data_IF_078290395738
#
_entry.id   IF_078290395738
#
_cell.length_a   1.000
_cell.length_b   1.000
_cell.length_c   1.000
_cell.angle_alpha   90.00
_cell.angle_beta   90.00
_cell.angle_gamma   90.00
#
_symmetry.space_group_name_H-M   'P 1'
#
loop_
_entity.id
_entity.type
_entity.pdbx_description
1 polymer ?
#
# COMPACT_ATOMS: atom_id res chain seq x y z
N UNK A 1 0.46 8.68 -28.43
CA UNK A 1 0.01 6.97 -28.69
C UNK A 1 0.72 6.19 -27.17
N UNK A 2 1.88 6.42 -26.89
CA UNK A 2 2.96 5.98 -25.95
C UNK A 2 1.84 6.66 -24.48
N UNK A 3 1.97 7.91 -24.41
CA UNK A 3 2.04 8.82 -22.74
C UNK A 3 0.62 8.17 -22.19
N UNK A 4 -0.32 7.99 -23.07
CA UNK A 4 -2.09 7.74 -22.80
C UNK A 4 -2.34 6.31 -21.45
N UNK A 5 -1.28 5.61 -22.79
CA UNK A 5 -0.90 4.00 -22.00
C UNK A 5 -0.27 4.33 -21.03
N UNK A 6 1.00 4.97 -20.50
CA UNK A 6 1.54 4.80 -19.67
C UNK A 6 0.68 5.00 -18.23
N UNK A 7 0.06 6.12 -18.35
CA UNK A 7 -1.16 7.30 -17.73
C UNK A 7 -1.80 6.21 -17.37
N UNK A 8 -2.31 5.23 -18.39
CA UNK A 8 -3.53 4.27 -17.80
C UNK A 8 -3.05 3.09 -17.15
N UNK A 9 -1.54 2.60 -17.36
CA UNK A 9 -1.04 1.47 -16.51
C UNK A 9 -0.84 1.82 -15.25
N UNK A 10 -0.02 3.17 -15.26
CA UNK A 10 -0.12 3.83 -13.76
C UNK A 10 -1.24 3.19 -13.14
N UNK A 11 -2.03 3.91 -13.73
CA UNK A 11 -3.88 4.20 -13.11
C UNK A 11 -3.87 2.69 -12.39
N UNK A 12 -4.15 1.78 -13.71
CA UNK A 12 -4.30 0.13 -12.91
C UNK A 12 -3.96 -0.23 -12.11
N UNK A 13 -2.05 0.12 -11.63
CA UNK A 13 -1.33 -0.24 -10.68
C UNK A 13 -1.78 0.46 -9.43
N UNK A 14 -1.69 1.70 -9.50
CA UNK A 14 -2.27 2.43 -8.49
C UNK A 14 -3.64 2.12 -7.54
N UNK A 15 -4.75 1.66 -8.35
CA UNK A 15 -5.73 1.11 -7.90
C UNK A 15 -5.80 -0.15 -7.57
N UNK A 16 -5.17 -1.17 -7.80
CA UNK A 16 -4.47 -2.80 -7.19
C UNK A 16 -3.86 -2.40 -5.84
N UNK A 17 -3.02 -1.31 -5.72
CA UNK A 17 -2.52 -1.10 -4.67
C UNK A 17 -3.72 -0.46 -3.25
N UNK A 18 -4.22 0.20 -3.89
CA UNK A 18 -5.71 0.64 -2.89
C UNK A 18 -6.51 -0.38 -2.31
N UNK A 19 -6.76 -0.97 -3.19
CA UNK A 19 -7.32 -2.42 -3.39
C UNK A 19 -6.70 -3.37 -2.13
N UNK A 20 -5.93 -3.64 -2.36
CA UNK A 20 -4.64 -4.28 -1.71
C UNK A 20 -4.81 -3.87 -0.28
N UNK A 21 -4.31 -2.46 0.04
CA UNK A 21 -4.54 -1.72 1.19
C UNK A 21 -5.73 -1.79 1.65
N UNK A 22 -7.07 -1.87 1.19
CA UNK A 22 -7.96 -2.09 1.74
C UNK A 22 -8.04 -3.89 2.59
N UNK A 23 -7.77 -4.49 1.99
CA UNK A 23 -7.71 -6.11 2.42
C UNK A 23 -6.96 -6.12 3.42
N UNK A 24 -5.43 -5.48 3.69
CA UNK A 24 -4.46 -5.36 4.68
C UNK A 24 -5.40 -5.09 6.04
N UNK A 25 -6.20 -3.41 5.71
CA UNK A 25 -6.51 -2.78 6.45
C UNK A 25 -7.56 -3.36 7.77
N UNK A 26 -8.35 -4.32 6.59
CA UNK A 26 -9.64 -4.90 7.51
C UNK A 26 -8.91 -6.36 7.98
N UNK A 27 -8.60 -6.92 7.50
CA UNK A 27 -7.35 -8.05 8.61
C UNK A 27 -6.55 -7.22 9.44
N UNK A 28 -6.03 -6.63 9.61
CA UNK A 28 -4.94 -5.83 10.51
C UNK A 28 -5.53 -5.33 12.10
N UNK A 29 -6.85 -4.82 11.53
CA UNK A 29 -8.37 -4.35 12.21
C UNK A 29 -9.23 -6.03 13.24
N UNK A 30 -9.56 -6.89 12.37
CA UNK A 30 -9.84 -8.02 12.86
C UNK A 30 -8.76 -8.27 13.80
N UNK A 31 -7.49 -8.50 13.31
CA UNK A 31 -7.10 -9.17 14.23
C UNK A 31 -5.94 -7.90 16.00
N UNK A 32 -6.44 -6.95 15.36
CA UNK A 32 -6.88 -6.27 16.61
C UNK A 32 -7.67 -6.67 17.53
N UNK A 33 -9.09 -6.61 16.84
CA UNK A 33 -10.21 -7.25 17.43
C UNK A 33 -10.31 -7.89 18.14
N UNK A 34 -9.64 -9.13 17.80
CA UNK A 34 -9.58 -10.32 18.28
C UNK A 34 -8.86 -10.33 19.65
N UNK A 35 -8.11 -9.47 19.45
CA UNK A 35 -6.97 -9.33 21.16
C UNK A 35 -7.89 -8.55 22.08
N UNK A 36 -9.24 -8.35 21.89
CA UNK A 36 -9.81 -7.64 22.95
C UNK A 36 -10.55 -8.47 23.37
N UNK A 37 -11.10 -9.73 22.36
CA UNK A 37 -12.34 -10.77 22.60
C UNK A 37 -11.90 -11.37 23.70
N UNK A 38 -10.64 -11.72 24.00
CA UNK A 38 -9.53 -12.42 24.71
C UNK A 38 -9.54 -11.96 26.06
N UNK A 39 -10.41 -10.63 26.67
CA UNK A 39 -10.50 -10.62 27.85
C UNK A 39 -11.70 -11.06 28.60
N UNK A 40 -12.95 -11.40 27.73
CA UNK A 40 -14.33 -11.61 28.13
C UNK A 40 -14.69 -13.27 28.40
N UNK A 41 -13.71 -13.69 27.85
CA UNK A 41 -14.57 -15.44 27.88
C UNK A 41 -13.21 -16.17 27.68
N UNK A 42 -12.63 -16.81 28.64
CA UNK A 42 -12.20 -17.76 28.48
C UNK A 42 -11.06 -18.55 27.64
N UNK A 43 -10.15 -18.59 27.57
CA UNK A 43 -9.25 -19.42 26.73
C UNK A 43 -9.16 -20.07 26.22
N UNK A 44 -8.98 -20.36 24.94
CA UNK A 44 -7.96 -21.84 24.39
C UNK A 44 -8.50 -21.53 23.20
N UNK A 45 -9.16 -20.70 22.37
CA UNK A 45 -8.89 -20.82 20.67
C UNK A 45 -8.48 -19.69 19.66
N UNK A 46 -7.84 -19.11 20.74
CA UNK A 46 -7.71 -17.17 20.16
C UNK A 46 -6.19 -17.32 19.65
N UNK A 47 -5.33 -18.60 19.80
CA UNK A 47 -4.02 -18.66 19.10
C UNK A 47 -3.83 -19.26 17.96
N UNK A 48 -4.62 -19.74 17.67
CA UNK A 48 -4.98 -20.47 15.96
C UNK A 48 -5.07 -19.22 14.89
N UNK A 49 -6.48 -18.61 15.08
CA UNK A 49 -7.09 -17.60 14.00
C UNK A 49 -6.35 -16.57 14.20
N UNK A 50 -5.50 -15.86 14.78
CA UNK A 50 -4.28 -15.21 15.24
C UNK A 50 -3.20 -15.24 14.03
N UNK A 51 -2.87 -16.08 13.86
CA UNK A 51 -1.93 -16.71 13.07
C UNK A 51 -2.35 -16.30 11.17
N UNK A 52 -2.90 -17.10 10.77
CA UNK A 52 -3.26 -17.01 9.54
C UNK A 52 -3.82 -15.85 9.02
N UNK A 53 -5.05 -15.09 9.52
CA UNK A 53 -4.51 -13.53 9.85
C UNK A 53 -3.86 -12.75 9.34
N UNK A 54 -2.49 -12.86 9.99
CA UNK A 54 -1.42 -12.15 10.05
C UNK A 54 -0.69 -12.43 8.78
N UNK A 55 -0.73 -14.07 8.50
CA UNK A 55 0.08 -14.53 7.16
C UNK A 55 -0.26 -13.67 5.90
N UNK A 56 -2.07 -13.93 6.12
CA UNK A 56 -2.90 -13.24 4.76
C UNK A 56 -2.29 -11.96 4.81
N UNK A 57 -2.41 -11.11 5.60
CA UNK A 57 -1.86 -9.61 5.74
C UNK A 57 -0.34 -9.67 4.68
N UNK A 58 0.24 -10.41 5.76
CA UNK A 58 1.94 -10.20 5.07
C UNK A 58 2.05 -10.52 3.71
N UNK A 59 0.95 -11.64 3.30
CA UNK A 59 0.84 -11.79 1.45
C UNK A 59 0.61 -10.67 1.09
N UNK A 60 -0.27 -9.90 0.94
CA UNK A 60 -0.99 -8.62 0.54
C UNK A 60 0.40 -7.53 0.43
N UNK A 61 0.85 -8.16 2.01
CA UNK A 61 1.68 -6.69 1.89
C UNK A 61 2.77 -6.54 0.87
N UNK A 62 3.24 -8.10 0.48
CA UNK A 62 4.16 -8.78 -0.44
C UNK A 62 3.82 -8.14 -1.48
N UNK A 63 2.66 -8.17 -1.91
CA UNK A 63 1.87 -7.70 -3.04
C UNK A 63 1.85 -6.24 -3.15
N UNK A 64 1.39 -5.84 -2.33
CA UNK A 64 1.47 -4.27 -2.13
C UNK A 64 3.16 -3.78 -2.93
N UNK A 65 3.95 -4.13 -2.32
CA UNK A 65 5.49 -3.95 -2.57
C UNK A 65 5.81 -4.00 -4.01
N UNK A 66 5.35 -5.25 -4.33
CA UNK A 66 5.81 -5.50 -5.92
C UNK A 66 4.83 -4.79 -6.73
N UNK A 67 3.60 -3.90 -6.13
CA UNK A 67 2.84 -3.27 -6.98
C UNK A 67 3.30 -1.79 -7.20
N UNK A 68 3.88 -1.33 -5.50
CA UNK A 68 4.60 -0.02 -5.72
C UNK A 68 5.96 -0.33 -6.76
N UNK A 69 6.71 -1.44 -6.95
CA UNK A 69 7.62 -0.97 -7.67
C UNK A 69 7.24 -1.07 -9.20
N UNK A 70 6.43 -1.39 -9.39
CA UNK A 70 5.80 -1.55 -10.77
C UNK A 70 5.10 0.27 -11.15
N UNK A 71 4.35 0.40 -10.21
CA UNK A 71 3.66 2.24 -10.26
C UNK A 71 5.01 2.96 -10.22
N UNK A 72 6.19 2.71 -9.79
CA UNK A 72 7.00 4.10 -9.34
C UNK A 72 7.93 3.70 -11.22
N UNK A 73 7.82 2.37 -11.68
CA UNK A 73 8.36 1.89 -13.26
C UNK A 73 7.62 3.09 -14.34
N UNK A 74 6.45 2.76 -13.96
CA UNK A 74 5.29 3.40 -14.88
C UNK A 74 5.54 4.89 -15.06
N UNK A 75 5.52 5.96 -13.67
CA UNK A 75 5.86 6.99 -13.55
C UNK A 75 7.35 7.20 -13.88
N UNK A 76 8.09 6.72 -13.82
CA UNK A 76 9.60 7.11 -14.43
C UNK A 76 9.56 7.30 -16.27
N UNK A 77 8.75 6.66 -16.59
CA UNK A 77 8.21 6.06 -18.02
C UNK A 77 7.51 7.16 -18.76
N UNK A 78 6.78 8.10 -18.17
CA UNK A 78 5.01 8.82 -17.96
C UNK A 78 6.90 10.38 -17.75
N UNK A 79 7.30 10.68 -16.83
CA UNK A 79 8.42 11.46 -16.32
C UNK A 79 8.77 11.69 -17.77
N UNK A 80 9.79 10.65 -18.35
CA UNK A 80 10.89 10.74 -19.64
C UNK A 80 10.04 11.28 -20.76
N UNK A 81 8.56 11.01 -20.48
CA UNK A 81 7.78 11.32 -21.61
C UNK A 81 7.48 12.51 -21.75
N UNK A 82 6.86 13.29 -20.68
CA UNK A 82 6.18 14.46 -20.52
C UNK A 82 7.04 15.74 -20.29
N UNK A 83 8.08 15.24 -19.70
CA UNK A 83 9.55 16.60 -19.00
C UNK A 83 8.71 17.54 -18.09
N UNK A 84 7.59 17.26 -17.65
CA UNK A 84 7.60 17.95 -16.28
C UNK A 84 8.16 17.36 -15.04
N UNK A 85 8.61 17.83 -14.45
CA UNK A 85 8.87 17.32 -12.81
C UNK A 85 7.88 16.85 -12.37
N UNK A 86 7.11 15.46 -12.79
CA UNK A 86 5.70 15.20 -11.54
C UNK A 86 6.38 14.62 -10.62
N UNK A 87 5.62 14.50 -9.58
CA UNK A 87 5.69 14.33 -7.84
C UNK A 87 6.40 12.66 -7.76
N UNK A 88 7.07 12.12 -9.21
CA UNK A 88 8.08 11.14 -9.27
C UNK A 88 9.06 10.75 -8.28
N UNK A 89 9.41 12.09 -8.08
CA UNK A 89 10.93 13.11 -7.30
C UNK A 89 10.61 12.63 -5.56
N UNK A 90 9.41 13.11 -5.11
CA UNK A 90 8.24 12.78 -3.87
C UNK A 90 8.05 11.49 -3.60
N UNK A 91 7.28 10.97 -4.69
CA UNK A 91 6.79 9.47 -4.19
C UNK A 91 7.86 8.25 -4.33
N UNK A 92 8.77 8.63 -5.14
CA UNK A 92 10.16 7.71 -4.89
C UNK A 92 10.96 8.13 -3.70
N UNK A 93 11.28 9.22 -3.21
CA UNK A 93 11.34 9.35 -2.03
C UNK A 93 10.43 8.43 -0.79
N UNK A 94 8.96 8.66 -1.07
CA UNK A 94 8.01 8.32 0.13
C UNK A 94 8.33 6.49 -0.02
N UNK A 95 8.58 6.30 -1.27
CA UNK A 95 8.83 5.05 -1.23
C UNK A 95 10.14 4.04 -0.77
N UNK A 96 11.10 4.87 -0.97
CA UNK A 96 12.68 4.42 -0.17
C UNK A 96 12.17 4.42 1.23
N UNK A 97 11.87 5.71 2.08
CA UNK A 97 11.21 5.56 3.30
C UNK A 97 10.13 4.02 3.94
N UNK A 98 9.33 4.11 2.52
CA UNK A 98 8.44 3.08 3.11
C UNK A 98 8.81 1.87 3.18
N UNK A 99 9.85 1.40 1.79
CA UNK A 99 10.08 0.16 1.54
C UNK A 99 11.55 -0.26 2.94
N UNK A 100 12.18 0.45 3.19
CA UNK A 100 12.72 0.48 4.44
C UNK A 100 11.88 0.24 6.07
N UNK A 101 11.19 1.07 6.33
CA UNK A 101 10.37 0.90 7.42
C UNK A 101 8.97 -0.25 7.64
N UNK A 102 8.73 -0.50 6.27
CA UNK A 102 7.27 -1.35 5.98
C UNK A 102 7.55 -2.83 6.69
N UNK A 103 8.51 -3.65 5.90
CA UNK A 103 8.93 -5.51 5.73
C UNK A 103 9.51 -5.80 7.08
N UNK A 104 10.18 -4.92 8.23
CA UNK A 104 10.83 -5.47 9.06
C UNK A 104 10.24 -4.71 10.05
N UNK A 105 9.19 -4.25 10.37
CA UNK A 105 7.82 -3.97 11.65
C UNK A 105 6.87 -4.11 11.62
N UNK A 106 6.12 -4.50 10.55
CA UNK A 106 4.86 -4.87 10.41
C UNK A 106 4.76 -6.13 10.52
N UNK A 107 5.48 -7.62 11.44
CA UNK A 107 5.65 -8.60 10.91
C UNK A 107 5.91 -8.25 12.91
N UNK A 108 5.86 -7.82 14.14
CA UNK A 108 5.18 -7.77 15.44
C UNK A 108 4.08 -7.59 15.84
N UNK A 109 3.48 -8.62 16.89
CA UNK A 109 2.33 -8.57 17.10
C UNK A 109 1.81 -7.62 18.40
N UNK A 110 2.82 -6.85 18.50
CA UNK A 110 2.67 -5.45 19.46
C UNK A 110 2.03 -3.90 18.25
N UNK A 111 2.18 -3.99 17.36
CA UNK A 111 2.62 -3.24 16.21
C UNK A 111 1.45 -3.03 15.30
N UNK A 112 0.08 -3.60 15.84
CA UNK A 112 -0.90 -3.22 14.81
C UNK A 112 -1.80 -2.03 14.14
N UNK A 113 -1.23 -1.30 15.40
CA UNK A 113 -1.33 0.19 14.87
C UNK A 113 -0.52 0.96 14.39
N UNK A 114 0.28 0.51 14.45
CA UNK A 114 1.66 1.11 13.38
C UNK A 114 1.12 0.70 12.13
N UNK A 115 0.87 -0.44 12.18
CA UNK A 115 0.90 -0.71 10.75
C UNK A 115 -0.17 -0.73 9.88
N UNK A 116 -1.47 -0.36 10.90
CA UNK A 116 -2.69 1.04 10.37
C UNK A 116 -1.99 2.55 10.05
N UNK A 117 -1.30 2.98 10.44
CA UNK A 117 -0.69 4.00 9.93
C UNK A 117 -0.31 4.44 8.84
N UNK A 118 0.87 3.29 8.55
CA UNK A 118 1.87 2.97 7.48
C UNK A 118 0.30 2.66 6.15
N UNK A 119 -0.26 1.68 6.82
CA UNK A 119 -1.27 1.60 5.29
C UNK A 119 -1.69 2.50 4.93
N UNK A 120 -2.04 3.55 5.89
CA UNK A 120 -2.66 4.97 5.90
C UNK A 120 -1.33 6.14 4.77
N UNK A 121 -0.41 6.03 4.81
CA UNK A 121 0.64 6.71 4.26
C UNK A 121 0.55 6.11 3.04
N UNK A 122 1.12 5.20 2.94
CA UNK A 122 1.06 4.70 1.35
C UNK A 122 -0.24 4.79 0.63
N UNK A 123 -1.25 4.57 1.12
CA UNK A 123 -2.92 5.30 0.82
C UNK A 123 -2.59 6.61 0.11
N UNK A 124 -2.45 7.77 1.08
CA UNK A 124 -2.31 9.12 0.54
C UNK A 124 -1.35 9.35 -0.26
N UNK A 125 0.07 8.10 -0.51
CA UNK A 125 0.92 8.53 -1.44
C UNK A 125 0.31 8.46 -2.61
N UNK A 126 -0.48 7.07 -3.23
CA UNK A 126 -0.78 6.71 -4.16
C UNK A 126 -1.68 7.56 -4.60
N UNK A 127 -3.11 8.08 -3.82
CA UNK A 127 -3.71 8.77 -4.14
C UNK A 127 -3.10 10.35 -4.80
N UNK A 128 -2.09 10.98 -3.99
CA UNK A 128 -1.30 12.07 -4.81
C UNK A 128 -0.63 11.50 -6.29
N UNK A 129 -0.71 10.43 -6.45
CA UNK A 129 -0.40 10.12 -7.42
C UNK A 129 -1.31 10.25 -8.23
N UNK A 130 -2.56 9.02 -8.28
CA UNK A 130 -3.71 9.34 -9.04
C UNK A 130 -4.04 11.11 -9.49
N UNK A 131 -4.19 11.23 -8.03
CA UNK A 131 -4.76 12.96 -8.65
C UNK A 131 -3.46 13.70 -10.03
N UNK A 132 -1.82 13.39 -9.50
CA UNK A 132 -1.37 13.57 -10.93
C UNK A 132 -1.53 13.16 -11.78
N UNK A 133 -1.66 12.14 -12.30
CA UNK A 133 -1.78 11.53 -13.14
C UNK A 133 -3.56 11.56 -13.80
N UNK A 134 -4.43 12.35 -13.05
CA UNK A 134 -5.62 13.31 -13.60
C UNK A 134 -5.44 14.28 -14.29
N UNK A 135 -4.42 15.22 -13.69
CA UNK A 135 -3.74 16.77 -14.20
C UNK A 135 -3.18 16.28 -15.43
N UNK A 136 -2.40 15.48 -15.42
CA UNK A 136 -1.75 15.51 -16.86
C UNK A 136 -2.70 14.80 -17.90
N UNK A 137 -3.40 13.77 -17.58
CA UNK A 137 -4.38 13.79 -19.16
C UNK A 137 -5.56 14.74 -19.10
N UNK A 138 -6.04 15.65 -17.97
CA UNK A 138 -6.46 16.76 -18.52
C UNK A 138 -5.93 17.74 -19.62
N UNK A 139 -4.52 18.00 -19.43
CA UNK A 139 -3.23 18.56 -20.06
C UNK A 139 -3.22 18.04 -21.51
N UNK A 140 -3.67 16.48 -21.78
CA UNK A 140 -3.09 16.16 -23.16
C UNK A 140 -4.58 16.18 -24.33
#
# INVERSE_FOLDING_TARGET
MELKKEISEARVVALRILNSLDRIEKQLKSAKNWGFVDILGRGFLAGLIKHNKMDDAQRELRQVQRDLQVLQKELKDIDIQFREDISVSGFQKFMDIVFDNIVSDWMTQSRINKSLQEVGRVRTAVNEVLTSLDKIENEL
#
